data_IF_047522308776
#
_entry.id   IF_047522308776
#
_cell.length_a   1.000
_cell.length_b   1.000
_cell.length_c   1.000
_cell.angle_alpha   90.00
_cell.angle_beta   90.00
_cell.angle_gamma   90.00
#
_symmetry.space_group_name_H-M   'P 1'
#
loop_
_entity.id
_entity.type
_entity.pdbx_description
1 polymer ?
#
# COMPACT_ATOMS: atom_id res chain seq x y z
N UNK A 1 -23.58 12.22 30.01
CA UNK A 1 -23.30 12.18 27.42
C UNK A 1 -24.05 11.33 27.22
N UNK A 2 -25.02 11.63 26.34
CA UNK A 2 -25.90 10.09 25.96
C UNK A 2 -24.99 9.28 25.13
N UNK A 3 -25.14 7.97 25.62
CA UNK A 3 -23.91 7.21 24.44
C UNK A 3 -24.46 6.84 22.98
N UNK A 4 -23.41 6.85 22.02
CA UNK A 4 -23.00 7.03 21.35
C UNK A 4 -23.74 6.08 20.60
N UNK A 5 -24.40 6.34 19.20
CA UNK A 5 -25.33 4.62 18.50
C UNK A 5 -23.88 4.42 17.60
N UNK A 6 -24.21 2.90 17.41
CA UNK A 6 -23.39 1.96 16.03
C UNK A 6 -23.21 2.90 14.92
N UNK A 7 -24.00 3.30 14.32
CA UNK A 7 -24.35 4.72 13.51
C UNK A 7 -22.96 5.56 13.73
N UNK A 8 -23.09 6.44 14.59
CA UNK A 8 -23.08 7.36 15.25
C UNK A 8 -21.16 7.08 15.31
N UNK A 9 -20.90 5.86 15.62
CA UNK A 9 -19.09 5.39 16.22
C UNK A 9 -18.76 5.17 14.88
N UNK A 10 -19.62 4.31 14.02
CA UNK A 10 -19.00 4.16 12.52
C UNK A 10 -18.53 5.40 11.85
N UNK A 11 -19.58 6.20 11.81
CA UNK A 11 -19.32 7.51 11.22
C UNK A 11 -17.84 7.89 11.48
N UNK A 12 -17.85 8.38 12.81
CA UNK A 12 -16.12 8.75 13.53
C UNK A 12 -15.42 8.13 13.30
N UNK A 13 -15.18 6.86 13.56
CA UNK A 13 -14.09 5.42 13.29
C UNK A 13 -13.81 5.17 12.21
N UNK A 14 -14.65 5.20 11.24
CA UNK A 14 -14.20 4.91 9.39
C UNK A 14 -13.87 6.52 9.41
N UNK A 15 -14.08 7.59 9.57
CA UNK A 15 -13.54 8.61 9.17
C UNK A 15 -12.08 9.00 9.15
N UNK A 16 -11.60 8.30 11.27
CA UNK A 16 -10.37 8.47 11.26
C UNK A 16 -10.00 7.33 10.71
N UNK A 17 -10.29 6.46 10.43
CA UNK A 17 -9.71 5.09 9.42
C UNK A 17 -8.89 6.16 8.20
N UNK A 18 -9.08 6.90 7.50
CA UNK A 18 -8.79 7.48 6.50
C UNK A 18 -7.58 7.75 6.02
N UNK A 19 -6.87 8.48 7.32
CA UNK A 19 -5.56 8.75 7.42
C UNK A 19 -4.32 7.41 7.54
N UNK A 20 -5.22 6.19 7.53
CA UNK A 20 -4.31 5.28 7.33
C UNK A 20 -4.34 4.80 5.63
N UNK A 21 -3.16 4.25 5.01
CA UNK A 21 -3.09 3.62 3.42
C UNK A 21 -3.09 2.19 3.07
N UNK A 22 -3.87 2.09 4.10
CA UNK A 22 -3.67 0.42 3.86
C UNK A 22 -4.56 0.32 2.52
N UNK A 23 -5.25 0.66 1.98
CA UNK A 23 -6.58 0.24 0.64
C UNK A 23 -6.42 1.65 0.12
N UNK A 24 -7.60 1.53 -1.38
CA UNK A 24 -7.84 2.52 -1.91
C UNK A 24 -9.12 3.03 -1.66
N UNK A 25 -8.93 3.96 -1.08
CA UNK A 25 -10.47 4.78 -0.33
C UNK A 25 -10.71 5.71 -1.40
N UNK A 26 -12.09 5.45 -2.17
CA UNK A 26 -12.74 6.38 -2.79
C UNK A 26 -13.02 7.62 -1.80
N UNK A 27 -12.30 8.95 -2.06
CA UNK A 27 -12.50 10.06 -1.31
C UNK A 27 -13.25 10.33 -2.40
N UNK A 28 -14.46 11.02 -1.89
CA UNK A 28 -15.58 11.48 -2.62
C UNK A 28 -15.82 13.04 -1.72
N UNK A 29 -16.20 14.09 -3.06
CA UNK A 29 -17.00 14.89 -1.87
C UNK A 29 -18.22 14.36 -0.90
N UNK A 30 -18.17 14.91 0.01
CA UNK A 30 -19.76 15.05 0.62
C UNK A 30 -21.11 15.45 0.13
N UNK A 31 -21.89 14.32 -0.22
CA UNK A 31 -23.52 14.57 -0.68
C UNK A 31 -24.06 13.91 0.10
N UNK A 32 -25.66 14.97 -0.11
CA UNK A 32 -26.94 14.27 0.67
C UNK A 32 -27.77 14.34 -0.21
N UNK A 33 -28.59 13.35 -0.32
CA UNK A 33 -29.44 12.58 -1.48
C UNK A 33 -30.70 13.47 -0.33
N UNK A 34 -31.01 14.15 0.82
CA UNK A 34 -31.70 15.30 1.24
C UNK A 34 -31.68 16.70 1.37
N UNK A 35 -29.89 17.26 0.15
CA UNK A 35 -29.43 18.55 0.14
C UNK A 35 -29.78 18.72 -1.45
N UNK A 36 -31.67 19.10 -1.65
CA UNK A 36 -31.62 19.56 -2.92
C UNK A 36 -33.19 19.73 -3.07
N UNK A 37 -34.09 20.84 -4.33
CA UNK A 37 -34.95 21.09 -4.15
C UNK A 37 -36.42 20.05 -4.26
N UNK A 38 -35.89 18.63 -4.66
CA UNK A 38 -36.79 17.96 -5.00
C UNK A 38 -36.41 16.42 -4.24
N UNK A 39 -35.43 16.64 -3.49
CA UNK A 39 -34.88 15.24 -2.54
C UNK A 39 -34.10 14.12 -3.92
N UNK A 40 -32.90 13.68 -3.37
CA UNK A 40 -31.96 12.81 -4.60
C UNK A 40 -32.28 11.45 -3.83
N UNK A 41 -31.42 10.46 -4.87
CA UNK A 41 -30.58 9.48 -4.66
C UNK A 41 -29.65 9.48 -4.19
N UNK A 42 -29.03 8.98 -2.85
CA UNK A 42 -27.40 8.32 -2.68
C UNK A 42 -26.68 9.51 -1.91
N UNK A 43 -26.08 9.24 -1.14
CA UNK A 43 -25.14 9.97 0.01
C UNK A 43 -23.87 9.33 -0.12
N UNK A 44 -23.38 10.33 -0.18
CA UNK A 44 -21.54 10.19 0.18
C UNK A 44 -21.18 10.02 1.40
N UNK A 45 -21.66 9.30 2.22
CA UNK A 45 -20.91 9.07 3.32
C UNK A 45 -20.16 8.22 4.06
N UNK A 46 -18.47 8.41 4.69
CA UNK A 46 -17.67 7.71 4.96
C UNK A 46 -18.29 6.61 5.72
N UNK A 47 -19.40 5.52 4.91
CA UNK A 47 -19.10 4.51 5.95
C UNK A 47 -18.12 3.28 5.96
N UNK A 48 -16.71 3.53 5.34
CA UNK A 48 -15.47 2.81 5.74
C UNK A 48 -15.74 1.75 4.82
N UNK A 49 -16.22 1.52 3.93
CA UNK A 49 -15.99 0.56 2.75
C UNK A 49 -14.72 1.18 1.90
N UNK A 50 -13.79 0.15 1.69
CA UNK A 50 -12.68 0.21 1.18
C UNK A 50 -12.46 -0.54 0.31
N UNK A 51 -11.27 -0.80 -1.31
CA UNK A 51 -10.94 -1.40 -2.12
C UNK A 51 -9.76 -2.32 -1.95
N UNK A 52 -9.66 -3.18 -1.82
CA UNK A 52 -8.18 -3.89 -1.79
C UNK A 52 -8.38 -5.04 -2.85
N UNK A 53 -6.80 -5.71 -3.04
CA UNK A 53 -6.87 -6.83 -4.25
C UNK A 53 -6.49 -7.50 -3.49
N UNK A 54 -6.74 -8.99 -3.87
CA UNK A 54 -7.19 -10.30 -2.91
C UNK A 54 -5.52 -10.74 -4.04
N UNK A 55 -4.77 -11.88 -3.64
CA UNK A 55 -3.74 -12.56 -3.70
C UNK A 55 -4.25 -13.17 -5.56
N UNK A 56 -5.09 -13.51 -5.65
CA UNK A 56 -5.84 -13.89 -6.93
C UNK A 56 -5.68 -12.82 -8.15
N UNK A 57 -5.78 -11.52 -7.57
CA UNK A 57 -5.87 -10.13 -8.40
C UNK A 57 -7.29 -9.17 -8.29
N UNK A 58 -8.48 -10.08 -8.37
CA UNK A 58 -9.21 -9.48 -8.05
C UNK A 58 -9.50 -8.68 -6.76
N UNK A 59 -10.48 -7.32 -7.05
CA UNK A 59 -10.58 -6.11 -6.27
C UNK A 59 -11.80 -6.30 -5.60
N UNK A 60 -11.46 -6.46 -3.91
CA UNK A 60 -12.42 -7.04 -2.65
C UNK A 60 -12.81 -5.70 -1.74
N UNK A 61 -13.77 -5.66 -1.32
CA UNK A 61 -14.57 -4.53 -0.86
C UNK A 61 -14.28 -4.72 0.41
N UNK A 62 -13.57 -4.40 1.71
CA UNK A 62 -13.47 -4.32 2.90
C UNK A 62 -14.04 -3.46 3.69
N UNK A 63 -14.88 -3.85 4.61
CA UNK A 63 -15.13 -3.00 6.10
C UNK A 63 -13.79 -2.19 6.87
N UNK A 64 -13.18 -1.13 6.04
CA UNK A 64 -12.05 -0.60 7.23
C UNK A 64 -12.32 -0.03 8.20
N UNK A 65 -11.86 0.05 9.36
CA UNK A 65 -12.68 0.73 10.55
C UNK A 65 -11.55 0.45 11.82
N UNK A 66 -12.06 1.42 12.57
CA UNK A 66 -10.90 1.55 13.48
C UNK A 66 -11.89 0.85 14.69
N UNK A 67 -11.34 -0.04 15.85
CA UNK A 67 -12.00 -0.34 16.88
C UNK A 67 -12.31 0.82 18.20
N UNK A 68 -11.11 1.74 17.83
CA UNK A 68 -11.16 2.66 18.74
C UNK A 68 -10.72 3.69 17.87
N UNK A 69 -10.43 5.28 18.12
CA UNK A 69 -9.41 6.49 17.73
C UNK A 69 -9.32 6.65 18.87
N UNK A 70 -9.34 6.66 20.13
CA UNK A 70 -8.45 6.72 21.17
C UNK A 70 -7.25 6.53 21.44
N UNK A 71 -6.53 6.98 21.54
CA UNK A 71 -4.85 6.44 21.52
C UNK A 71 -4.21 7.09 22.61
N UNK A 72 -2.75 6.42 23.76
CA UNK A 72 -2.25 6.71 24.50
C UNK A 72 -0.98 7.49 24.20
N UNK A 73 -0.63 7.41 22.65
CA UNK A 73 0.82 7.67 22.10
C UNK A 73 0.60 8.62 21.70
N UNK A 74 1.46 9.80 21.45
CA UNK A 74 1.50 10.93 20.62
C UNK A 74 1.73 11.67 19.34
N UNK A 75 2.04 10.42 18.11
CA UNK A 75 2.54 10.43 17.18
C UNK A 75 2.12 11.82 16.13
N UNK A 76 3.22 12.45 16.27
CA UNK A 76 2.91 14.27 15.77
C UNK A 76 2.06 14.14 14.44
N UNK A 77 1.81 13.33 13.10
CA UNK A 77 1.62 13.48 12.04
C UNK A 77 0.21 12.49 12.25
N UNK A 78 -0.45 11.60 13.64
CA UNK A 78 -1.78 11.44 13.76
C UNK A 78 -2.62 11.88 14.17
N UNK A 79 -3.62 11.83 13.46
CA UNK A 79 -5.30 12.83 14.29
C UNK A 79 -5.52 12.03 15.27
N UNK A 80 -5.14 10.80 15.56
CA UNK A 80 -6.04 10.26 16.95
C UNK A 80 -4.74 9.92 17.66
N UNK A 81 -4.03 10.72 17.35
CA UNK A 81 -2.85 11.21 18.92
C UNK A 81 -3.22 11.52 20.02
N UNK A 82 -2.87 11.25 21.30
CA UNK A 82 -3.42 11.42 22.73
C UNK A 82 -3.69 13.00 22.51
N UNK A 83 -3.18 13.77 22.34
CA UNK A 83 -3.36 15.05 22.40
C UNK A 83 -4.50 16.00 21.22
N UNK A 84 -4.53 15.27 20.35
CA UNK A 84 -5.69 15.96 19.30
C UNK A 84 -7.04 16.04 20.21
N UNK A 85 -7.60 17.17 19.82
CA UNK A 85 -8.77 17.32 20.44
C UNK A 85 -10.00 17.03 19.20
N UNK A 86 -10.28 15.48 18.74
CA UNK A 86 -11.31 15.12 18.67
C UNK A 86 -11.81 14.43 18.99
N UNK A 87 -12.95 14.07 18.42
CA UNK A 87 -14.50 13.31 18.41
C UNK A 87 -14.08 11.89 18.64
N UNK A 88 -13.80 11.54 20.49
CA UNK A 88 -13.80 9.85 20.14
C UNK A 88 -14.88 8.90 20.59
N UNK A 89 -14.44 7.46 20.25
CA UNK A 89 -15.63 6.40 20.29
C UNK A 89 -14.51 5.08 19.81
N UNK A 90 -15.50 4.27 20.71
CA UNK A 90 -15.09 3.61 21.02
C UNK A 90 -16.03 1.97 20.47
N UNK A 91 -15.95 0.85 19.61
CA UNK A 91 -16.40 -0.39 19.33
C UNK A 91 -16.29 -1.10 20.55
N UNK A 92 -17.09 -1.65 21.38
CA UNK A 92 -17.35 -3.18 21.50
C UNK A 92 -16.96 -4.37 20.96
N UNK A 93 -16.29 -5.55 20.86
CA UNK A 93 -16.30 -6.69 20.32
C UNK A 93 -16.82 -6.88 19.32
N UNK A 94 -18.66 -7.11 20.36
CA UNK A 94 -19.68 -7.75 19.75
C UNK A 94 -19.99 -6.45 18.64
N UNK A 95 -20.12 -5.32 18.80
CA UNK A 95 -20.00 -4.67 17.49
C UNK A 95 -19.78 -4.43 16.11
N UNK A 96 -18.12 -4.38 16.64
CA UNK A 96 -17.32 -4.81 15.49
C UNK A 96 -17.87 -6.20 14.74
N UNK A 97 -18.10 -7.13 15.45
CA UNK A 97 -18.40 -8.43 15.13
C UNK A 97 -20.04 -8.52 14.03
N UNK A 98 -20.70 -8.02 15.10
CA UNK A 98 -22.05 -8.05 14.67
C UNK A 98 -22.17 -6.92 13.19
N UNK A 99 -21.28 -5.52 13.30
CA UNK A 99 -21.69 -4.80 12.31
C UNK A 99 -20.84 -5.52 10.57
N UNK A 100 -19.80 -6.14 10.96
CA UNK A 100 -19.20 -6.89 10.27
C UNK A 100 -20.16 -8.22 9.24
N UNK A 101 -20.50 -9.16 9.85
CA UNK A 101 -21.79 -9.65 9.69
C UNK A 101 -22.82 -9.08 8.96
N UNK A 102 -23.38 -7.76 9.43
CA UNK A 102 -24.45 -7.23 8.89
C UNK A 102 -24.25 -6.54 7.65
N UNK A 103 -22.86 -5.99 7.50
CA UNK A 103 -22.16 -5.79 5.82
C UNK A 103 -22.09 -6.76 5.21
N UNK A 104 -21.63 -7.99 5.36
CA UNK A 104 -21.19 -9.39 4.87
C UNK A 104 -22.56 -9.74 4.05
N UNK A 105 -23.74 -10.23 5.15
CA UNK A 105 -25.46 -10.49 5.07
C UNK A 105 -25.96 -9.57 3.59
N UNK A 106 -25.53 -8.74 3.43
CA UNK A 106 -25.62 -7.89 2.53
C UNK A 106 -25.37 -7.47 1.14
N UNK A 107 -24.11 -8.29 0.89
CA UNK A 107 -23.37 -8.39 -0.10
C UNK A 107 -22.46 -6.92 0.01
N UNK A 108 -22.26 -6.11 0.82
CA UNK A 108 -21.42 -4.80 0.75
C UNK A 108 -19.63 -4.82 1.07
N UNK A 109 -19.50 -5.83 1.74
CA UNK A 109 -18.01 -6.53 1.75
C UNK A 109 -17.62 -8.17 1.68
N UNK A 110 -16.60 -7.97 1.81
CA UNK A 110 -16.37 -9.55 1.40
C UNK A 110 -15.36 -10.11 2.47
N UNK A 111 -14.69 -8.92 3.50
CA UNK A 111 -14.35 -8.97 4.69
C UNK A 111 -14.14 -7.77 5.66
N UNK A 112 -13.15 -7.75 6.23
CA UNK A 112 -12.63 -6.73 7.56
C UNK A 112 -11.74 -6.27 7.43
N UNK A 113 -11.41 -4.89 7.42
CA UNK A 113 -9.94 -4.26 7.32
C UNK A 113 -10.27 -3.96 9.06
N UNK A 114 -9.25 -4.21 10.23
CA UNK A 114 -9.69 -3.74 11.71
C UNK A 114 -8.44 -3.26 11.85
N UNK A 115 -8.79 -1.92 12.56
CA UNK A 115 -7.02 -1.55 13.15
C UNK A 115 -7.85 -0.96 14.45
N UNK A 116 -7.00 -0.02 15.17
CA UNK A 116 -7.06 0.70 16.22
C UNK A 116 -6.30 1.50 16.94
N UNK A 117 -6.41 2.76 17.34
CA UNK A 117 -5.48 3.44 18.95
C UNK A 117 -5.34 2.49 19.87
N UNK A 118 -4.27 3.00 20.66
CA UNK A 118 -3.59 1.82 21.62
C UNK A 118 -4.62 2.15 23.12
N UNK A 119 -5.39 1.94 23.60
CA UNK A 119 -5.98 2.33 24.92
C UNK A 119 -5.70 1.19 26.06
N UNK A 120 -5.35 1.98 27.41
CA UNK A 120 -4.84 1.04 28.36
C UNK A 120 -3.44 0.48 28.28
N UNK A 121 -3.14 -0.39 27.52
CA UNK A 121 -2.14 -1.07 27.04
C UNK A 121 -2.51 -1.79 25.66
N UNK A 122 -0.88 -1.69 25.41
CA UNK A 122 -0.59 -2.76 23.75
C UNK A 122 -1.26 -3.77 24.05
N UNK A 123 -1.12 -4.40 25.04
CA UNK A 123 -1.55 -6.16 25.59
C UNK A 123 -2.93 -6.10 25.17
N UNK A 124 -3.91 -5.21 25.90
CA UNK A 124 -5.24 -5.07 26.31
C UNK A 124 -5.84 -4.79 24.64
N UNK A 125 -5.65 -3.62 23.96
CA UNK A 125 -5.83 -3.68 22.82
C UNK A 125 -5.82 -4.11 21.56
N UNK A 126 -4.45 -5.46 21.71
CA UNK A 126 -4.45 -6.52 20.85
C UNK A 126 -5.40 -7.66 21.33
N UNK A 127 -5.86 -7.52 22.35
CA UNK A 127 -6.40 -9.07 23.05
C UNK A 127 -8.25 -8.55 22.72
N UNK A 128 -8.22 -7.51 22.15
CA UNK A 128 -9.33 -6.97 21.60
C UNK A 128 -9.42 -7.30 20.15
N UNK A 129 -8.78 -6.55 19.21
CA UNK A 129 -8.41 -7.45 18.26
C UNK A 129 -9.04 -8.76 17.59
N UNK A 130 -7.92 -9.46 18.84
CA UNK A 130 -7.88 -11.23 18.36
C UNK A 130 -8.92 -11.16 18.67
N UNK A 131 -9.72 -10.69 19.80
CA UNK A 131 -11.17 -10.94 20.28
C UNK A 131 -12.29 -11.39 19.22
N UNK A 132 -12.37 -10.10 18.29
CA UNK A 132 -13.31 -9.71 16.85
C UNK A 132 -12.69 -10.68 16.20
N UNK A 133 -11.89 -10.97 15.65
CA UNK A 133 -11.25 -11.97 14.81
C UNK A 133 -11.26 -13.51 14.99
N UNK A 134 -11.08 -13.48 16.65
CA UNK A 134 -11.70 -15.13 17.11
C UNK A 134 -13.00 -15.48 17.30
N UNK A 135 -13.89 -14.69 17.50
CA UNK A 135 -15.56 -14.38 17.27
C UNK A 135 -15.94 -15.33 16.26
N UNK A 136 -15.58 -13.72 15.41
CA UNK A 136 -15.96 -13.97 13.60
C UNK A 136 -15.49 -16.05 13.23
N UNK A 137 -14.56 -16.01 13.42
CA UNK A 137 -13.47 -17.60 13.33
C UNK A 137 -14.53 -18.47 14.06
N UNK A 138 -14.77 -18.65 15.09
CA UNK A 138 -15.31 -20.10 15.62
C UNK A 138 -16.45 -19.60 16.35
N UNK A 139 -17.05 -18.55 16.42
CA UNK A 139 -18.53 -18.33 16.88
C UNK A 139 -19.67 -18.31 16.29
N UNK A 140 -19.19 -17.56 14.54
CA UNK A 140 -19.96 -17.14 13.51
C UNK A 140 -19.57 -17.72 12.11
N UNK A 141 -18.47 -18.89 11.88
CA UNK A 141 -17.99 -19.59 11.25
C UNK A 141 -17.80 -18.13 9.45
N UNK A 142 -17.56 -16.95 10.39
CA UNK A 142 -17.44 -16.11 9.06
C UNK A 142 -16.14 -16.60 8.35
N UNK A 143 -16.22 -16.52 6.88
CA UNK A 143 -14.90 -17.45 5.80
C UNK A 143 -14.63 -15.76 5.20
N UNK A 144 -15.44 -15.00 4.93
CA UNK A 144 -14.64 -13.70 4.32
C UNK A 144 -13.20 -13.08 5.10
N UNK A 145 -12.59 -12.32 4.37
CA UNK A 145 -11.50 -11.90 4.11
C UNK A 145 -10.99 -11.06 5.92
N UNK A 146 -9.88 -11.44 6.54
CA UNK A 146 -9.99 -10.37 8.13
C UNK A 146 -8.16 -10.29 7.36
N UNK A 147 -8.05 -8.68 7.54
CA UNK A 147 -7.28 -7.98 7.99
C UNK A 147 -7.04 -7.43 9.47
N UNK A 148 -5.72 -7.59 9.82
CA UNK A 148 -5.84 -7.10 11.28
C UNK A 148 -4.44 -6.08 11.58
N UNK A 149 -4.53 -5.55 11.56
CA UNK A 149 -3.33 -4.44 12.09
C UNK A 149 -2.52 -4.39 13.42
N UNK A 150 -1.62 -5.11 13.63
CA UNK A 150 -0.98 -5.86 15.02
C UNK A 150 -0.23 -4.61 15.48
N UNK A 151 -0.19 -4.96 16.56
CA UNK A 151 0.61 -3.98 18.07
C UNK A 151 1.84 -4.39 17.82
N UNK A 152 3.15 -3.84 17.36
CA UNK A 152 4.51 -4.80 17.73
C UNK A 152 4.94 -4.52 18.91
N UNK A 153 4.26 -3.59 19.82
CA UNK A 153 4.68 -3.14 21.38
C UNK A 153 3.61 -4.27 22.27
N UNK A 154 2.97 -5.21 21.66
CA UNK A 154 2.25 -6.16 22.83
C UNK A 154 2.97 -7.19 22.66
N UNK A 155 2.15 -8.15 23.43
CA UNK A 155 2.83 -9.39 23.51
C UNK A 155 2.75 -11.02 22.38
N UNK A 156 4.05 -10.88 21.91
CA UNK A 156 4.14 -11.86 20.57
C UNK A 156 3.10 -12.83 20.92
N UNK A 157 2.58 -13.24 21.76
CA UNK A 157 1.80 -14.53 21.75
C UNK A 157 0.42 -14.30 21.34
N UNK A 158 -0.25 -12.59 21.72
CA UNK A 158 -1.77 -12.04 21.03
C UNK A 158 -0.60 -11.62 19.49
N UNK A 159 0.10 -11.57 18.76
CA UNK A 159 0.30 -11.13 17.59
C UNK A 159 0.18 -12.69 16.77
N UNK A 160 0.40 -13.64 17.32
CA UNK A 160 0.30 -15.18 17.00
C UNK A 160 -1.01 -15.39 16.77
N UNK A 161 -1.76 -15.24 17.70
CA UNK A 161 -3.37 -15.58 17.74
C UNK A 161 -3.67 -14.60 16.55
N UNK A 162 -3.30 -13.89 16.58
CA UNK A 162 -4.46 -13.12 15.08
C UNK A 162 -3.81 -13.56 14.13
N UNK A 163 -2.57 -14.35 14.04
CA UNK A 163 -1.91 -14.68 12.75
C UNK A 163 -2.76 -15.87 12.60
N UNK A 164 -3.44 -17.16 13.11
CA UNK A 164 -4.31 -17.89 13.41
C UNK A 164 -5.87 -17.61 13.20
N UNK A 165 -6.66 -16.59 12.95
CA UNK A 165 -7.71 -16.17 12.63
C UNK A 165 -7.80 -14.86 11.27
N UNK A 166 -6.87 -14.44 11.39
CA UNK A 166 -6.47 -13.17 10.14
C UNK A 166 -6.07 -14.08 8.83
N UNK A 167 -6.54 -13.31 7.69
CA UNK A 167 -5.77 -13.65 6.48
C UNK A 167 -4.54 -12.96 6.86
N UNK A 168 -4.41 -11.62 6.33
CA UNK A 168 -3.30 -11.08 6.45
C UNK A 168 -3.24 -10.20 7.50
N UNK A 169 -1.96 -9.81 7.90
CA UNK A 169 -1.41 -8.88 9.16
C UNK A 169 -0.53 -7.94 8.71
N UNK A 170 -0.52 -6.66 9.72
CA UNK A 170 -0.10 -5.73 9.30
C UNK A 170 0.92 -4.67 10.11
N UNK A 171 2.04 -4.21 10.23
CA UNK A 171 2.52 -3.44 11.43
C UNK A 171 3.23 -2.46 10.42
N UNK A 172 3.20 -1.17 11.32
CA UNK A 172 3.26 0.24 10.41
C UNK A 172 4.59 0.60 11.13
N UNK A 173 6.02 0.51 10.25
CA UNK A 173 7.33 0.62 10.55
C UNK A 173 7.20 2.32 10.54
N UNK A 174 6.17 3.14 9.88
CA UNK A 174 5.76 4.71 10.30
C UNK A 174 6.36 5.71 9.34
N UNK A 175 7.68 5.96 9.46
CA UNK A 175 9.02 6.41 9.21
C UNK A 175 9.77 5.89 8.42
N UNK A 176 10.45 6.36 6.99
CA UNK A 176 11.30 6.11 6.66
C UNK A 176 13.03 5.66 7.39
N UNK A 177 13.14 6.51 8.01
CA UNK A 177 14.22 6.86 9.03
C UNK A 177 14.00 6.84 10.34
N UNK A 178 14.95 6.34 10.92
CA UNK A 178 14.80 6.06 12.72
C UNK A 178 14.75 7.74 13.58
N UNK A 179 15.85 8.51 12.75
CA UNK A 179 15.43 9.89 13.19
C UNK A 179 14.28 10.30 13.00
N UNK A 180 13.49 10.26 11.74
CA UNK A 180 11.67 10.44 12.13
C UNK A 180 11.16 10.24 12.58
N UNK A 181 11.25 8.59 12.94
CA UNK A 181 10.43 8.31 13.65
C UNK A 181 10.57 8.76 15.47
N UNK A 182 11.69 9.14 15.79
CA UNK A 182 12.17 9.33 16.65
C UNK A 182 11.62 10.93 17.20
N UNK A 183 11.53 11.76 16.17
CA UNK A 183 11.20 12.83 15.92
C UNK A 183 9.39 13.32 16.38
N UNK A 184 8.85 12.39 15.83
CA UNK A 184 7.64 12.12 15.03
C UNK A 184 6.43 11.13 15.56
N UNK A 185 7.18 9.88 16.27
CA UNK A 185 6.58 9.00 17.12
C UNK A 185 7.42 8.73 17.95
N UNK A 186 7.54 9.31 19.28
CA UNK A 186 8.29 9.26 20.46
C UNK A 186 8.23 7.68 21.44
N UNK A 187 6.64 7.26 21.39
CA UNK A 187 6.42 6.16 22.19
C UNK A 187 6.95 4.85 21.35
N UNK A 188 7.23 5.24 20.16
CA UNK A 188 7.79 3.96 19.07
C UNK A 188 9.02 3.61 19.06
N UNK A 189 9.29 2.37 18.81
CA UNK A 189 10.54 1.81 18.74
C UNK A 189 10.89 1.28 17.44
N UNK A 190 12.01 1.79 16.70
CA UNK A 190 12.14 1.18 15.35
C UNK A 190 12.85 -0.77 15.43
N UNK A 191 13.60 -0.71 16.43
CA UNK A 191 13.85 -2.05 17.13
C UNK A 191 12.68 -3.27 17.69
N UNK A 192 11.83 -2.83 18.43
CA UNK A 192 10.78 -3.73 18.48
C UNK A 192 9.89 -3.44 17.25
N UNK A 193 9.32 -2.69 16.35
CA UNK A 193 9.02 -2.83 14.85
C UNK A 193 9.63 -3.96 14.12
N UNK A 194 10.63 -3.81 14.32
CA UNK A 194 11.43 -5.04 12.96
C UNK A 194 11.41 -6.43 13.93
N UNK A 195 11.91 -6.52 15.21
CA UNK A 195 11.76 -7.61 15.81
C UNK A 195 10.42 -8.24 15.86
N UNK A 196 9.17 -7.42 15.76
CA UNK A 196 7.66 -7.77 16.06
C UNK A 196 7.64 -8.60 14.62
N UNK A 197 8.10 -8.07 13.24
CA UNK A 197 8.13 -8.11 11.93
C UNK A 197 8.88 -9.53 11.51
N UNK A 198 9.93 -9.20 11.81
CA UNK A 198 10.57 -10.96 11.98
C UNK A 198 9.97 -11.79 12.95
N UNK A 199 9.61 -12.03 13.88
CA UNK A 199 8.88 -12.79 14.82
C UNK A 199 7.66 -13.30 14.20
N UNK A 200 7.15 -12.36 13.30
CA UNK A 200 6.08 -12.92 12.14
C UNK A 200 5.97 -13.42 10.85
N UNK A 201 7.38 -12.88 9.94
CA UNK A 201 8.02 -13.59 9.30
C UNK A 201 8.21 -15.57 9.60
N UNK A 202 8.86 -15.48 10.67
CA UNK A 202 8.98 -16.64 11.03
C UNK A 202 7.70 -17.80 11.71
N UNK A 203 6.56 -17.16 12.32
CA UNK A 203 5.59 -17.70 12.47
C UNK A 203 4.60 -17.90 10.85
N UNK A 204 5.16 -17.09 10.10
CA UNK A 204 4.15 -17.38 8.73
C UNK A 204 4.86 -18.18 8.07
N UNK A 205 6.15 -18.53 8.35
CA UNK A 205 7.15 -19.61 7.51
C UNK A 205 7.30 -21.00 8.11
N UNK A 206 6.64 -21.28 9.21
CA UNK A 206 6.35 -22.32 9.90
C UNK A 206 5.36 -22.93 9.52
N UNK A 207 3.75 -21.64 9.92
CA UNK A 207 2.69 -22.13 9.53
C UNK A 207 2.37 -22.28 8.04
N UNK A 208 3.10 -21.79 7.50
CA UNK A 208 3.15 -22.36 5.79
C UNK A 208 3.27 -23.63 5.34
N UNK A 209 4.78 -24.37 6.03
CA UNK A 209 5.77 -25.74 6.12
C UNK A 209 4.64 -26.73 6.52
N UNK A 210 4.16 -25.80 8.33
CA UNK A 210 3.33 -26.86 8.80
C UNK A 210 1.82 -27.51 7.75
N UNK A 211 1.21 -26.41 7.07
CA UNK A 211 0.33 -26.97 5.90
C UNK A 211 0.73 -27.25 5.54
N UNK A 212 2.02 -27.66 4.60
CA UNK A 212 2.20 -28.74 3.59
C UNK A 212 2.67 -30.30 3.76
N UNK A 213 3.10 -30.34 5.33
CA UNK A 213 3.02 -31.48 6.01
C UNK A 213 2.24 -31.98 6.28
N UNK A 214 1.41 -31.34 7.09
CA UNK A 214 0.09 -31.73 8.19
C UNK A 214 -0.87 -31.20 7.30
N UNK A 215 -1.70 -32.23 7.22
CA UNK A 215 -3.28 -31.84 6.38
C UNK A 215 -4.38 -31.18 7.27
N UNK A 216 -3.87 -31.15 8.36
CA UNK A 216 -4.63 -30.52 9.77
C UNK A 216 -4.24 -29.29 10.38
N UNK A 217 -2.96 -29.12 9.87
CA UNK A 217 -2.08 -28.00 10.68
C UNK A 217 -3.36 -26.62 9.96
N UNK A 218 -3.27 -25.48 11.35
CA UNK A 218 -4.08 -24.60 11.23
C UNK A 218 -3.49 -23.54 10.12
N UNK A 219 -4.16 -22.69 9.57
CA UNK A 219 -3.78 -21.31 8.56
C UNK A 219 -2.83 -20.79 9.35
N UNK A 220 -2.10 -20.44 9.13
CA UNK A 220 -1.30 -18.87 9.64
C UNK A 220 -1.48 -17.86 8.20
N UNK A 221 -1.92 -16.75 8.75
CA UNK A 221 -1.88 -15.47 7.70
C UNK A 221 -1.59 -15.85 6.66
N UNK A 222 -2.39 -16.22 5.84
CA UNK A 222 -1.78 -16.61 4.29
C UNK A 222 -1.54 -15.84 3.33
N UNK A 223 -2.39 -14.49 3.69
CA UNK A 223 -2.09 -13.63 2.74
C UNK A 223 -1.07 -12.64 2.84
N UNK A 224 -0.32 -13.09 3.97
CA UNK A 224 1.34 -12.45 4.39
C UNK A 224 0.89 -11.32 5.47
N UNK A 225 2.26 -10.67 5.47
CA UNK A 225 2.21 -9.49 6.79
C UNK A 225 3.00 -8.43 5.00
N UNK A 226 2.06 -7.08 5.90
CA UNK A 226 2.54 -5.86 4.94
C UNK A 226 2.97 -4.76 5.85
N UNK A 227 3.54 -3.86 5.29
CA UNK A 227 3.48 -2.24 6.26
C UNK A 227 3.38 -0.73 5.48
N UNK A 228 3.65 -0.18 6.37
CA UNK A 228 3.32 1.35 5.85
C UNK A 228 4.62 2.17 6.27
N UNK A 229 4.66 3.17 5.14
CA UNK A 229 5.43 4.19 5.98
C UNK A 229 4.78 5.48 4.81
N UNK A 230 4.65 6.22 5.85
CA UNK A 230 3.96 7.88 5.50
C UNK A 230 5.19 8.95 4.94
N UNK A 231 5.15 9.29 3.75
CA UNK A 231 5.97 10.12 2.95
C UNK A 231 5.95 11.43 3.33
N UNK A 232 6.90 12.21 3.37
CA UNK A 232 6.88 13.51 3.23
C UNK A 232 6.63 14.00 5.06
N UNK A 233 6.38 13.41 5.69
CA UNK A 233 6.42 14.34 6.76
C UNK A 233 7.61 14.54 7.38
N UNK A 234 8.59 13.79 7.20
CA UNK A 234 10.02 14.05 7.37
C UNK A 234 10.84 14.73 6.38
N UNK A 235 12.26 14.99 6.74
CA UNK A 235 13.07 15.44 5.33
C UNK A 235 13.55 14.25 4.41
N UNK A 236 12.94 13.07 4.32
CA UNK A 236 13.60 11.83 4.34
C UNK A 236 13.18 12.04 2.02
N UNK A 237 14.35 11.87 1.59
CA UNK A 237 14.27 11.37 -0.01
C UNK A 237 13.74 10.10 -0.22
N UNK A 238 13.58 10.23 -1.89
CA UNK A 238 12.64 8.84 -1.99
C UNK A 238 13.59 8.01 -2.55
N UNK A 239 15.52 7.95 -2.22
CA UNK A 239 16.12 7.32 -2.02
C UNK A 239 16.12 6.27 -0.76
N UNK A 240 16.22 7.02 0.07
CA UNK A 240 15.91 6.88 1.66
C UNK A 240 14.81 5.56 1.89
N UNK A 241 13.36 6.20 1.25
CA UNK A 241 12.50 5.56 1.36
C UNK A 241 12.50 3.88 0.28
N UNK A 242 13.12 4.17 -0.86
CA UNK A 242 13.40 2.83 -1.59
C UNK A 242 14.51 2.17 -0.96
N UNK A 243 15.83 2.18 -0.11
CA UNK A 243 16.25 1.67 0.75
C UNK A 243 15.55 1.10 1.71
N UNK A 244 15.12 1.51 1.96
CA UNK A 244 14.16 1.27 3.52
C UNK A 244 12.96 -0.16 3.39
N UNK A 245 12.23 0.09 2.01
CA UNK A 245 11.55 -0.36 1.44
C UNK A 245 12.10 -2.21 0.94
N UNK A 246 13.21 -2.04 -0.18
CA UNK A 246 14.10 -3.22 -0.32
C UNK A 246 14.57 -3.70 1.14
N UNK A 247 15.11 -2.83 1.74
CA UNK A 247 15.48 -4.03 3.29
C UNK A 247 14.33 -4.48 4.07
N UNK A 248 13.64 -3.88 3.97
CA UNK A 248 11.91 -4.82 5.01
C UNK A 248 11.18 -5.42 3.96
N UNK A 249 11.73 -5.71 3.25
CA UNK A 249 11.11 -7.16 2.17
C UNK A 249 12.18 -8.09 1.94
N UNK A 250 13.44 -7.77 1.93
CA UNK A 250 14.61 -8.94 2.01
C UNK A 250 14.50 -9.84 3.61
N UNK A 251 14.33 -8.60 4.55
CA UNK A 251 14.13 -9.08 6.38
C UNK A 251 13.01 -9.36 6.71
N UNK A 252 11.61 -9.60 6.03
CA UNK A 252 10.94 -9.73 6.55
C UNK A 252 9.96 -10.21 5.71
N UNK A 253 10.49 -10.72 4.68
CA UNK A 253 9.08 -11.30 3.32
C UNK A 253 8.14 -10.44 3.23
N UNK A 254 8.40 -9.54 3.23
CA UNK A 254 6.62 -8.51 2.97
C UNK A 254 5.85 -9.11 1.62
N UNK A 255 4.59 -8.61 1.68
CA UNK A 255 4.05 -9.14 0.47
C UNK A 255 3.90 -7.39 -0.17
N UNK A 256 3.64 -6.50 0.84
CA UNK A 256 3.67 -5.41 0.50
C UNK A 256 4.07 -3.94 1.41
N UNK A 257 4.64 -3.50 0.53
CA UNK A 257 5.05 -1.89 1.52
C UNK A 257 3.94 -0.77 0.79
N UNK A 258 3.19 0.08 2.08
CA UNK A 258 2.26 1.11 1.65
C UNK A 258 3.18 2.47 1.58
N UNK A 259 3.08 3.43 0.82
CA UNK A 259 2.81 4.60 0.79
C UNK A 259 1.58 5.25 1.18
N UNK A 260 1.72 6.69 1.83
CA UNK A 260 0.88 7.33 2.30
C UNK A 260 1.86 8.69 2.51
N UNK A 261 1.53 9.64 1.21
CA UNK A 261 1.44 10.97 1.65
C UNK A 261 0.95 11.45 2.95
N UNK A 262 1.94 12.01 3.74
CA UNK A 262 1.31 12.68 4.81
C UNK A 262 -0.25 13.73 4.35
N UNK A 263 -0.92 13.63 5.23
CA UNK A 263 -1.77 14.22 5.04
C UNK A 263 -2.12 15.40 6.45
N UNK A 264 -2.14 16.60 6.05
CA UNK A 264 -2.39 17.59 7.87
C UNK A 264 -3.65 17.24 8.44
N UNK A 265 -3.40 17.72 9.82
CA UNK A 265 -4.32 17.67 10.69
C UNK A 265 -4.80 18.61 11.00
N UNK A 266 -5.74 18.57 11.24
CA UNK A 266 -6.90 19.77 11.38
C UNK A 266 -6.21 20.59 12.55
N UNK A 267 -5.28 20.09 13.03
CA UNK A 267 -4.21 20.37 14.49
C UNK A 267 -2.96 19.81 14.08
N UNK A 268 -2.22 20.76 13.70
CA UNK A 268 -0.78 19.88 13.38
C UNK A 268 0.17 20.09 14.30
N UNK A 269 1.19 19.39 14.55
CA UNK A 269 2.10 19.79 14.95
C UNK A 269 3.19 20.80 14.47
N UNK A 270 3.69 21.58 14.77
CA UNK A 270 4.73 23.03 14.46
C UNK A 270 6.02 21.95 14.00
N UNK A 271 6.09 20.76 14.34
CA UNK A 271 7.25 19.77 13.98
C UNK A 271 7.32 19.38 12.51
N UNK A 272 5.95 19.30 12.02
CA UNK A 272 5.74 18.95 10.34
C UNK A 272 5.58 19.70 9.55
N UNK A 273 5.77 19.41 8.39
CA UNK A 273 5.44 19.84 7.04
C UNK A 273 4.29 20.75 7.31
N UNK A 274 3.72 22.35 7.07
CA UNK A 274 2.64 22.64 6.35
C UNK A 274 1.73 22.57 5.15
N UNK A 275 3.14 22.11 4.21
CA UNK A 275 2.65 21.29 2.86
C UNK A 275 2.55 20.06 2.71
N UNK A 276 1.00 18.99 2.24
CA UNK A 276 1.22 18.20 1.68
C UNK A 276 2.09 17.67 0.48
N UNK A 277 2.58 16.54 0.80
CA UNK A 277 3.87 16.41 -0.68
C UNK A 277 2.71 16.00 -1.65
N UNK A 278 3.33 16.45 -3.16
CA UNK A 278 2.62 16.07 -4.10
C UNK A 278 2.02 14.61 -4.19
N UNK A 279 1.06 14.75 -4.61
CA UNK A 279 0.44 12.95 -4.57
C UNK A 279 0.87 12.82 -5.67
N UNK A 280 1.70 13.19 -6.34
CA UNK A 280 2.61 12.10 -7.99
C UNK A 280 3.79 11.40 -7.30
N UNK A 281 4.33 12.24 -5.99
CA UNK A 281 5.51 11.98 -5.40
C UNK A 281 5.00 10.19 -4.85
N UNK A 282 4.02 10.46 -4.13
CA UNK A 282 3.52 8.52 -4.02
C UNK A 282 3.27 7.73 -5.10
N UNK A 283 2.88 8.12 -5.98
CA UNK A 283 2.50 7.32 -7.16
C UNK A 283 3.91 6.87 -7.59
N UNK A 284 5.10 7.84 -7.82
CA UNK A 284 6.13 7.38 -8.47
C UNK A 284 6.85 6.37 -7.57
N UNK A 285 6.72 6.50 -6.17
CA UNK A 285 7.39 5.22 -5.03
C UNK A 285 6.36 4.28 -5.19
N UNK A 286 5.03 3.97 -5.85
CA UNK A 286 4.49 2.37 -6.19
C UNK A 286 5.10 2.28 -6.82
N UNK A 287 5.37 2.95 -8.23
CA UNK A 287 5.80 2.56 -9.48
C UNK A 287 7.44 2.25 -9.08
N UNK A 288 8.55 2.85 -8.13
CA UNK A 288 9.45 2.01 -8.38
C UNK A 288 9.69 0.57 -7.61
N UNK A 289 8.39 0.72 -6.48
CA UNK A 289 8.20 -0.38 -5.79
C UNK A 289 7.75 -1.84 -6.81
N UNK A 290 6.70 -1.58 -7.51
CA UNK A 290 6.46 -2.49 -8.61
C UNK A 290 7.13 -2.98 -9.40
N UNK A 291 8.55 -1.81 -9.66
CA UNK A 291 10.01 -2.20 -10.45
C UNK A 291 10.68 -3.25 -9.55
N UNK A 292 10.72 -3.16 -8.18
CA UNK A 292 11.27 -3.91 -7.23
C UNK A 292 10.87 -5.40 -7.16
N UNK A 293 9.48 -5.27 -7.01
CA UNK A 293 8.72 -6.70 -6.96
C UNK A 293 8.82 -7.42 -8.28
N UNK A 294 8.22 -6.81 -9.42
CA UNK A 294 7.95 -7.60 -10.38
C UNK A 294 8.61 -7.50 -11.66
N UNK A 295 9.94 -6.64 -11.47
CA UNK A 295 10.84 -6.81 -12.60
C UNK A 295 11.91 -6.96 -12.33
N UNK A 296 12.37 -6.90 -11.12
CA UNK A 296 13.79 -7.31 -10.28
C UNK A 296 14.93 -6.35 -10.39
N UNK A 297 13.92 -5.00 -10.21
CA UNK A 297 14.66 -3.68 -9.66
C UNK A 297 15.39 -4.36 -8.54
N UNK A 298 17.18 -3.71 -8.37
CA UNK A 298 17.84 -3.66 -7.14
C UNK A 298 16.98 -1.96 -6.65
N UNK A 299 17.56 -2.00 -5.37
CA UNK A 299 17.31 -0.27 -4.76
C UNK A 299 18.69 0.13 -5.64
N UNK A 300 19.62 -0.14 -5.50
CA UNK A 300 20.87 0.71 -6.64
C UNK A 300 20.52 1.19 -7.74
N UNK A 301 19.81 0.55 -8.23
CA UNK A 301 19.20 0.63 -9.89
C UNK A 301 18.49 1.96 -9.64
N UNK A 302 17.26 1.61 -8.59
CA UNK A 302 16.09 2.69 -8.56
C UNK A 302 16.79 3.54 -8.23
N UNK A 303 17.71 3.78 -7.12
CA UNK A 303 18.22 4.89 -6.79
C UNK A 303 18.54 5.69 -7.69
N UNK A 304 19.40 5.65 -8.44
CA UNK A 304 19.94 5.98 -9.64
C UNK A 304 19.32 6.75 -10.85
N UNK A 305 18.21 6.15 -10.24
CA UNK A 305 16.55 7.14 -11.33
C UNK A 305 16.53 8.76 -10.50
N UNK A 306 16.70 8.48 -9.63
CA UNK A 306 16.35 9.75 -8.62
C UNK A 306 17.63 10.31 -9.45
N UNK A 307 16.63 12.11 -9.21
CA UNK A 307 17.57 13.00 -9.48
C UNK A 307 18.89 13.35 -8.28
N UNK A 308 20.01 13.68 -8.89
CA UNK A 308 21.18 13.28 -7.78
C UNK A 308 21.24 14.77 -6.61
N UNK A 309 21.08 15.95 -7.11
CA UNK A 309 21.04 17.12 -6.25
C UNK A 309 19.90 16.78 -5.08
N UNK A 310 18.52 16.54 -5.32
CA UNK A 310 17.84 16.02 -4.28
C UNK A 310 17.49 14.96 -4.05
N UNK A 311 17.70 13.66 -4.58
CA UNK A 311 17.79 12.33 -3.71
C UNK A 311 16.23 11.84 -4.10
N UNK A 312 15.01 12.89 -5.02
CA UNK A 312 14.10 12.75 -5.27
C UNK A 312 13.52 11.70 -6.72
N UNK A 313 12.47 10.95 -6.77
CA UNK A 313 12.51 10.89 -7.89
C UNK A 313 11.48 11.87 -9.05
N UNK A 314 11.80 11.78 -9.99
CA UNK A 314 11.24 12.74 -11.32
C UNK A 314 9.90 12.52 -10.73
N UNK A 315 8.90 13.87 -11.00
CA UNK A 315 7.35 13.77 -11.13
C UNK A 315 6.97 14.08 -12.46
N UNK A 316 7.74 14.17 -13.16
CA UNK A 316 6.98 14.26 -14.66
C UNK A 316 7.47 13.31 -15.33
N UNK A 317 8.34 12.66 -15.17
CA UNK A 317 8.61 11.17 -15.96
C UNK A 317 8.68 10.02 -14.91
N UNK A 318 7.66 8.61 -15.61
CA UNK A 318 8.11 7.82 -14.71
C UNK A 318 9.32 6.93 -14.61
N UNK A 319 9.71 6.55 -12.56
CA UNK A 319 11.11 5.55 -12.93
C UNK A 319 11.35 5.21 -13.75
N UNK A 320 10.61 3.92 -14.44
CA UNK A 320 11.52 3.21 -15.33
C UNK A 320 11.93 4.16 -16.75
N UNK A 321 11.34 5.05 -17.28
CA UNK A 321 11.78 5.82 -18.30
C UNK A 321 12.99 6.88 -17.52
N UNK A 322 12.95 6.95 -16.74
CA UNK A 322 13.76 7.97 -15.76
C UNK A 322 15.29 6.92 -15.60
N UNK A 323 15.08 5.64 -15.23
CA UNK A 323 15.88 5.02 -15.05
C UNK A 323 16.63 4.30 -16.33
N UNK A 324 15.90 4.36 -17.25
CA UNK A 324 16.52 4.30 -18.93
C UNK A 324 17.11 5.43 -19.32
N UNK A 325 16.45 6.32 -19.22
CA UNK A 325 17.63 7.00 -19.72
C UNK A 325 18.55 8.04 -19.19
N UNK A 326 19.16 7.18 -18.22
CA UNK A 326 20.76 7.13 -17.18
C UNK A 326 21.12 5.81 -17.61
N UNK A 327 20.57 5.13 -18.37
CA UNK A 327 21.16 3.53 -18.39
C UNK A 327 21.09 3.23 -19.74
N UNK A 328 21.57 4.32 -20.87
CA UNK A 328 21.23 3.99 -22.59
C UNK A 328 22.09 3.21 -23.25
N UNK A 329 23.47 3.14 -21.97
CA UNK A 329 24.09 1.66 -22.85
C UNK A 329 23.24 0.35 -23.03
N UNK A 330 22.25 0.19 -21.87
CA UNK A 330 21.53 -1.24 -22.22
C UNK A 330 20.89 -1.25 -23.15
N UNK A 331 20.30 -0.67 -23.65
CA UNK A 331 19.52 -0.08 -25.30
C UNK A 331 20.02 0.47 -26.52
N UNK A 332 19.41 -0.09 -27.15
CA UNK A 332 18.21 -0.83 -27.49
C UNK A 332 18.31 -2.59 -27.32
N UNK A 333 17.49 -2.85 -26.91
CA UNK A 333 17.13 -4.66 -26.44
C UNK A 333 16.36 -5.21 -27.43
N UNK A 334 17.19 -6.14 -28.35
CA UNK A 334 16.39 -7.00 -28.99
C UNK A 334 15.41 -8.22 -28.73
N UNK A 335 14.31 -7.60 -29.06
CA UNK A 335 12.93 -8.78 -28.42
C UNK A 335 13.28 -9.91 -29.20
N UNK A 336 14.06 -10.62 -29.70
CA UNK A 336 13.86 -12.07 -30.23
C UNK A 336 14.95 -12.57 -29.70
N UNK A 337 16.13 -12.02 -29.05
CA UNK A 337 17.18 -12.88 -28.14
C UNK A 337 17.31 -12.31 -26.99
N UNK A 338 17.09 -11.34 -26.72
CA UNK A 338 17.66 -10.63 -25.20
C UNK A 338 16.72 -11.19 -24.01
N UNK A 339 17.49 -11.50 -22.72
CA UNK A 339 16.51 -12.13 -21.52
C UNK A 339 15.11 -11.45 -21.45
N UNK A 340 14.52 -12.87 -20.66
CA UNK A 340 13.57 -11.90 -20.22
C UNK A 340 13.36 -10.61 -19.34
N UNK A 341 14.92 -10.72 -18.11
CA UNK A 341 15.19 -9.57 -17.39
C UNK A 341 15.42 -8.10 -18.29
N UNK A 342 16.53 -8.03 -19.40
CA UNK A 342 16.36 -6.66 -20.46
C UNK A 342 15.63 -6.78 -20.48
N UNK A 343 14.15 -7.23 -20.99
CA UNK A 343 12.80 -7.29 -21.76
C UNK A 343 12.38 -6.47 -20.99
N UNK A 344 12.49 -6.95 -19.31
CA UNK A 344 11.20 -5.99 -18.33
C UNK A 344 12.41 -4.55 -17.70
N UNK A 345 13.85 -4.35 -18.44
CA UNK A 345 14.03 -3.02 -18.63
C UNK A 345 13.56 -1.85 -19.30
N UNK A 346 12.91 -2.45 -20.56
CA UNK A 346 12.22 -1.33 -21.63
C UNK A 346 10.95 -0.47 -20.70
N UNK A 347 10.97 1.05 -20.84
CA UNK A 347 10.14 1.75 -20.52
C UNK A 347 8.94 1.12 -21.51
N UNK A 348 7.51 1.17 -20.50
CA UNK A 348 6.48 0.70 -20.98
C UNK A 348 5.96 -0.65 -21.67
N UNK A 349 7.08 -1.59 -21.48
CA UNK A 349 6.80 -2.85 -21.01
C UNK A 349 6.38 -3.61 -19.88
N UNK A 350 5.09 -4.23 -19.75
CA UNK A 350 4.87 -5.08 -18.45
C UNK A 350 5.01 -6.02 -18.72
N UNK A 351 4.90 -6.95 -17.46
CA UNK A 351 5.11 -8.87 -17.17
C UNK A 351 4.38 -9.92 -18.33
N UNK A 352 2.80 -8.97 -18.20
CA UNK A 352 2.24 -9.56 -19.05
C UNK A 352 2.92 -9.82 -20.92
N UNK A 353 3.29 -8.72 -20.90
CA UNK A 353 3.76 -8.21 -22.95
C UNK A 353 5.05 -8.96 -22.86
N UNK A 354 6.39 -8.70 -21.86
CA UNK A 354 7.19 -9.86 -21.62
C UNK A 354 7.08 -10.92 -21.80
N UNK A 355 6.17 -11.68 -21.02
CA UNK A 355 5.77 -12.89 -21.16
C UNK A 355 5.34 -13.67 -22.08
N UNK A 356 4.62 -12.81 -22.92
CA UNK A 356 4.12 -13.21 -24.63
C UNK A 356 5.30 -13.05 -25.33
N UNK A 357 6.14 -12.13 -25.34
CA UNK A 357 7.30 -11.88 -26.27
C UNK A 357 8.16 -13.04 -26.04
N UNK A 358 8.72 -13.49 -24.85
CA UNK A 358 9.18 -14.76 -24.82
C UNK A 358 8.64 -16.13 -25.11
N UNK A 359 7.23 -16.18 -24.81
CA UNK A 359 6.88 -17.22 -25.31
C UNK A 359 6.78 -16.79 -27.11
N UNK A 360 6.37 -16.19 -27.56
CA UNK A 360 5.98 -16.28 -29.15
C UNK A 360 7.46 -16.13 -30.05
N UNK A 361 8.45 -15.62 -29.60
CA UNK A 361 10.00 -15.82 -30.22
C UNK A 361 10.33 -17.16 -30.17
N UNK A 362 9.59 -17.68 -29.54
CA UNK A 362 10.07 -19.38 -29.96
C UNK A 362 9.58 -19.87 -31.02
N UNK A 363 8.25 -19.35 -31.49
CA UNK A 363 7.78 -19.89 -32.94
C UNK A 363 8.14 -19.15 -34.02
N UNK A 364 8.13 -17.82 -34.15
CA UNK A 364 8.42 -16.82 -35.12
C UNK A 364 9.35 -15.82 -34.61
N UNK A 365 9.95 -15.50 -35.58
CA UNK A 365 10.57 -13.94 -34.96
C UNK A 365 9.89 -12.98 -35.40
N UNK A 366 9.48 -12.24 -34.19
CA UNK A 366 8.59 -11.03 -33.85
C UNK A 366 9.39 -9.46 -34.40
N UNK A 367 8.53 -9.44 -35.47
CA UNK A 367 8.47 -8.17 -36.27
C UNK A 367 7.78 -6.95 -35.61
N UNK A 368 7.79 -5.55 -35.67
CA UNK A 368 7.39 -4.45 -34.69
C UNK A 368 5.97 -4.62 -34.32
N UNK A 369 5.33 -4.65 -34.98
CA UNK A 369 4.00 -5.04 -35.47
C UNK A 369 3.12 -6.11 -34.48
N UNK A 370 4.46 -7.14 -34.38
CA UNK A 370 3.98 -8.57 -33.40
C UNK A 370 3.73 -7.72 -31.64
N UNK A 371 5.03 -7.46 -31.46
CA UNK A 371 5.03 -6.17 -30.58
C UNK A 371 3.91 -4.82 -30.32
N UNK A 372 3.79 -4.98 -30.94
CA UNK A 372 2.33 -3.57 -30.85
C UNK A 372 0.94 -4.59 -30.61
N UNK A 373 1.24 -5.72 -31.31
CA UNK A 373 -0.32 -6.56 -31.07
C UNK A 373 -0.22 -6.80 -29.50
N UNK A 374 0.94 -7.02 -28.69
CA UNK A 374 1.32 -7.66 -27.34
C UNK A 374 1.47 -6.56 -26.30
N UNK A 375 1.27 -5.30 -26.48
CA UNK A 375 1.42 -4.17 -25.76
C UNK A 375 0.68 -2.73 -25.62
N UNK A 376 0.16 -2.11 -24.66
CA UNK A 376 -0.57 -1.13 -24.74
C UNK A 376 -0.35 0.00 -26.13
N UNK A 377 1.29 0.44 -25.97
CA UNK A 377 1.89 1.81 -27.08
C UNK A 377 2.84 1.15 -27.48
N UNK A 378 3.25 0.97 -28.84
CA UNK A 378 4.51 0.10 -29.13
C UNK A 378 5.15 1.89 -29.64
N UNK A 379 4.55 3.07 -29.49
CA UNK A 379 4.89 4.44 -29.93
C UNK A 379 6.41 4.40 -28.69
N UNK A 380 5.55 4.01 -27.43
CA UNK A 380 6.79 4.24 -26.43
C UNK A 380 7.96 3.86 -26.19
N UNK A 381 8.00 1.68 -26.96
CA UNK A 381 8.82 0.82 -26.91
C UNK A 381 9.93 1.31 -27.95
N UNK A 382 9.71 2.01 -29.18
CA UNK A 382 10.53 2.33 -30.63
C UNK A 382 11.97 2.81 -30.28
N UNK A 383 12.27 3.56 -29.63
CA UNK A 383 13.70 3.83 -28.76
C UNK A 383 14.48 2.95 -28.23
N UNK A 384 13.93 1.99 -27.65
CA UNK A 384 14.37 1.42 -26.92
C UNK A 384 15.00 0.05 -27.12
N UNK A 385 13.59 -0.48 -28.61
CA UNK A 385 14.00 -1.93 -29.17
C UNK A 385 14.16 -2.00 -30.42
N UNK A 386 15.06 -3.43 -30.63
CA UNK A 386 15.24 -3.91 -32.00
C UNK A 386 13.97 -4.67 -32.18
N UNK A 387 13.33 -5.01 -33.48
CA UNK A 387 12.62 -5.86 -33.89
C UNK A 387 13.55 -6.89 -35.00
N UNK A 388 12.86 -7.61 -35.72
CA UNK A 388 13.27 -8.69 -36.76
C UNK A 388 13.71 -7.45 -38.77
N UNK A 389 12.39 -6.04 -38.28
CA UNK A 389 11.91 -5.28 -39.08
C UNK A 389 12.43 -3.85 -38.70
N UNK A 390 12.65 -3.74 -37.25
CA UNK A 390 13.04 -2.26 -37.22
C UNK A 390 14.34 -2.14 -36.04
N UNK A 391 15.11 -1.31 -36.07
CA UNK A 391 15.84 -0.71 -35.41
C UNK A 391 15.75 0.55 -35.22
N UNK A 392 16.28 1.58 -33.56
CA UNK A 392 16.20 2.83 -33.14
C UNK A 392 17.60 3.42 -34.20
N UNK A 393 17.74 3.86 -35.68
CA UNK A 393 18.66 4.41 -36.14
C UNK A 393 18.82 5.26 -35.47
N UNK A 394 17.96 6.33 -35.58
CA UNK A 394 17.84 8.27 -34.95
C UNK A 394 17.39 8.13 -33.61
N UNK A 395 16.31 7.17 -33.28
CA UNK A 395 15.83 7.95 -31.79
C UNK A 395 16.41 7.30 -30.72
N UNK A 396 17.57 6.72 -30.61
CA UNK A 396 17.90 6.28 -29.59
C UNK A 396 18.92 7.64 -29.31
N UNK A 397 19.33 8.39 -29.68
CA UNK A 397 20.23 9.35 -29.55
C UNK A 397 19.34 10.29 -29.20
N UNK A 398 18.57 10.95 -30.10
CA UNK A 398 17.49 11.86 -29.89
C UNK A 398 16.11 11.83 -28.95
N UNK A 399 16.30 11.16 -27.54
CA UNK A 399 15.53 10.74 -26.34
C UNK A 399 15.90 11.79 -25.51
N UNK A 400 16.56 12.76 -25.92
CA UNK A 400 16.80 14.09 -25.55
C UNK A 400 15.52 15.17 -25.66
N UNK A 401 14.86 14.75 -26.86
CA UNK A 401 14.09 15.88 -27.37
C UNK A 401 12.63 15.42 -27.82
N UNK A 402 11.80 14.99 -26.64
CA UNK A 402 10.16 15.14 -26.17
C UNK A 402 10.18 14.77 -24.84
N UNK A 403 10.96 15.42 -23.93
CA UNK A 403 10.26 16.04 -22.51
C UNK A 403 9.64 17.24 -23.08
N UNK A 404 8.46 17.20 -23.73
CA UNK A 404 7.48 18.36 -24.27
C UNK A 404 5.92 18.04 -23.95
N UNK A 405 5.29 17.32 -23.13
CA UNK A 405 3.99 17.95 -22.99
C UNK A 405 4.03 18.13 -21.48
N UNK A 406 4.23 18.89 -20.86
CA UNK A 406 3.45 18.68 -19.21
C UNK A 406 2.08 18.01 -19.10
N UNK A 407 2.17 16.77 -18.48
CA UNK A 407 0.78 16.28 -18.47
C UNK A 407 -0.14 17.51 -18.15
N UNK A 408 -1.57 17.46 -18.41
CA UNK A 408 -2.49 18.74 -18.13
C UNK A 408 -2.40 18.65 -16.73
N UNK A 409 -2.14 19.59 -16.29
CA UNK A 409 -2.46 19.64 -14.70
C UNK A 409 -3.91 19.72 -14.57
N UNK A 410 -4.09 18.59 -13.76
CA UNK A 410 -4.95 17.66 -12.61
C UNK A 410 -5.05 19.46 -11.98
N UNK A 411 -5.29 20.25 -12.65
CA UNK A 411 -5.82 21.67 -11.46
C UNK A 411 -6.07 20.57 -10.05
N UNK A 412 -5.83 21.27 -9.05
CA UNK A 412 -6.28 21.17 -7.61
C UNK A 412 -7.35 21.14 -7.77
N UNK A 413 -8.52 19.92 -7.54
CA UNK A 413 -9.51 20.06 -6.82
C UNK A 413 -9.07 20.07 -5.08
N UNK A 414 -9.75 21.36 -5.22
CA UNK A 414 -9.87 22.32 -4.07
C UNK A 414 -8.97 23.17 -3.68
N UNK A 415 -8.68 24.52 -3.36
CA UNK A 415 -7.88 25.56 -2.87
C UNK A 415 -7.44 24.40 -1.48
#
# INVERSE_FOLDING_TARGET
MTALTTRQKLEILADAAKYDASCASSGTAKRDSASGRKGGIGSTEGMGICHAYAPDGRCISLLKILLTNSCIFDCHYCVNRRSSDVRRARFTVREVVDLTLSFYRRNYIEGLFLSSGIIRSSDYTMEQLVAVARSLREEHDFRGYIHLKTIPDADPELARQAGLYADRLSINVELPTEQGLRRLAPEKDGQRIESAMAGMRDAIEDGSDASRRYAHAPRFAPAGQSTQMIVGADQADDRAIIRRASALYSRHRLRRVYYSAFSPIPSPSSVLPLKRPPLMREHRLYQSDWMMRFYGYSAQELESAADPATGCLPLDIDPKLAWALRHRDCFPVDVNRAPRGALLRVPGLGVKAVDRIVASRRHRRLRLDDVARLTRSVAKLRPFLVAADWRPVHLADRLTLHIAHPPASQYELFP
#
